data_IF_504819837642
#
_entry.id   IF_504819837642
#
_cell.length_a   1.000
_cell.length_b   1.000
_cell.length_c   1.000
_cell.angle_alpha   90.00
_cell.angle_beta   90.00
_cell.angle_gamma   90.00
#
_symmetry.space_group_name_H-M   'P 1'
#
loop_
_entity.id
_entity.type
_entity.pdbx_description
1 polymer ?
#
# COMPACT_ATOMS: atom_id res chain seq x y z
N UNK A 1 4.37 21.36 23.57
CA UNK A 1 4.31 20.10 22.98
C UNK A 1 3.39 20.11 22.22
N UNK A 2 3.75 19.67 20.92
CA UNK A 2 3.08 18.83 19.56
C UNK A 2 2.28 17.85 20.09
N UNK A 3 0.93 17.58 19.54
CA UNK A 3 0.20 16.79 20.14
C UNK A 3 0.24 15.45 18.86
N UNK A 4 1.05 14.85 18.95
CA UNK A 4 1.21 13.85 17.61
C UNK A 4 -0.33 12.56 17.55
N UNK A 5 -0.94 13.21 16.57
CA UNK A 5 -1.85 12.54 15.97
C UNK A 5 -1.67 10.56 15.59
N UNK A 6 -1.09 10.17 16.41
CA UNK A 6 -1.20 8.63 15.91
C UNK A 6 -1.72 8.10 14.66
N UNK A 7 -3.08 8.29 14.50
CA UNK A 7 -3.21 7.87 13.49
C UNK A 7 -2.79 8.55 12.11
N UNK A 8 -2.25 9.52 12.29
CA UNK A 8 -1.26 9.90 10.61
C UNK A 8 0.57 8.89 10.89
N UNK A 9 0.96 8.75 12.13
CA UNK A 9 1.84 7.94 12.09
C UNK A 9 2.28 6.34 12.35
N UNK A 10 0.68 5.91 12.67
CA UNK A 10 0.50 4.56 12.85
C UNK A 10 -0.41 3.60 12.14
N UNK A 11 0.24 3.17 10.76
CA UNK A 11 -1.20 2.38 9.96
C UNK A 11 -1.95 1.53 10.84
N UNK A 12 -1.48 0.86 12.21
CA UNK A 12 -1.94 -0.12 13.15
C UNK A 12 -3.00 0.84 13.97
N UNK A 13 -2.86 1.69 14.38
CA UNK A 13 -3.69 2.67 14.85
C UNK A 13 -4.60 3.54 14.10
N UNK A 14 -4.43 3.51 12.97
CA UNK A 14 -5.26 3.93 11.56
C UNK A 14 -6.29 3.18 11.23
N UNK A 15 -6.14 1.55 10.76
CA UNK A 15 -6.73 0.70 11.12
C UNK A 15 -7.88 0.19 12.20
N UNK A 16 -6.95 0.27 13.31
CA UNK A 16 -8.33 0.30 14.44
C UNK A 16 -9.23 1.33 14.74
N UNK A 17 -8.66 2.65 14.43
CA UNK A 17 -10.04 3.87 14.16
C UNK A 17 -10.71 3.54 13.32
N UNK A 18 -10.53 2.97 11.80
CA UNK A 18 -11.29 3.11 10.97
C UNK A 18 -12.28 2.04 11.62
N UNK A 19 -12.16 0.85 11.92
CA UNK A 19 -12.72 -0.22 12.24
C UNK A 19 -14.15 0.45 13.33
N UNK A 20 -13.74 1.31 14.14
CA UNK A 20 -13.96 1.13 15.51
C UNK A 20 -15.14 2.78 15.18
N UNK A 21 -15.03 3.31 14.43
CA UNK A 21 -16.09 4.47 13.65
C UNK A 21 -16.57 3.65 12.44
N UNK A 22 -16.77 2.68 12.28
CA UNK A 22 -17.50 2.36 11.65
C UNK A 22 -17.32 2.30 9.37
N UNK A 23 -15.80 2.67 9.16
CA UNK A 23 -15.54 3.31 7.69
C UNK A 23 -15.25 2.22 6.79
N UNK A 24 -15.17 2.35 6.12
CA UNK A 24 -15.12 1.12 4.81
C UNK A 24 -13.55 0.87 4.79
N UNK A 25 -12.80 2.01 4.98
CA UNK A 25 -11.17 1.78 4.59
C UNK A 25 -10.34 2.79 4.81
N UNK A 26 -8.74 2.61 4.07
CA UNK A 26 -8.01 3.41 4.94
C UNK A 26 -7.22 3.90 2.95
N UNK A 27 -6.87 5.14 3.25
CA UNK A 27 -5.75 5.41 2.20
C UNK A 27 -4.33 5.52 2.91
N UNK A 28 -3.34 4.94 2.64
CA UNK A 28 -2.13 4.89 3.49
C UNK A 28 -0.92 5.31 2.51
N UNK A 29 0.02 5.30 2.71
CA UNK A 29 1.57 4.98 1.87
C UNK A 29 2.10 3.62 1.59
N UNK A 30 1.97 3.45 0.55
CA UNK A 30 2.44 2.36 -0.14
C UNK A 30 4.07 1.52 0.88
N UNK A 31 4.49 2.64 1.15
CA UNK A 31 6.07 2.14 2.01
C UNK A 31 5.75 0.70 2.57
N UNK A 32 4.69 1.24 3.51
CA UNK A 32 4.13 0.11 4.83
C UNK A 32 4.04 -1.22 3.97
N UNK A 33 4.06 -1.44 2.73
CA UNK A 33 4.08 -2.24 2.03
C UNK A 33 4.93 -2.99 0.93
N UNK A 34 6.26 -2.24 1.50
CA UNK A 34 7.43 -2.17 0.71
C UNK A 34 7.98 -1.85 -0.81
N UNK A 35 6.83 -0.35 -0.63
CA UNK A 35 7.38 0.25 -1.97
C UNK A 35 8.52 0.71 -1.70
N UNK A 36 9.06 1.16 -2.97
CA UNK A 36 10.68 2.02 -3.21
C UNK A 36 11.60 1.14 -1.83
N UNK A 37 11.87 -0.03 -2.09
CA UNK A 37 12.86 -0.69 -0.96
C UNK A 37 14.00 -0.52 -0.94
N UNK A 38 14.70 0.60 -2.13
CA UNK A 38 15.79 1.38 -1.74
C UNK A 38 15.97 2.45 -0.83
N UNK A 39 14.96 3.18 -0.82
CA UNK A 39 14.49 4.29 0.34
C UNK A 39 14.02 4.26 1.22
N UNK A 40 13.04 2.66 0.90
CA UNK A 40 12.38 2.35 3.06
C UNK A 40 12.75 1.58 3.31
N UNK A 41 13.30 0.65 4.34
CA UNK A 41 14.06 -0.87 4.86
C UNK A 41 11.80 -1.39 5.50
N UNK A 42 11.71 -2.45 5.05
CA UNK A 42 10.49 -2.79 5.60
C UNK A 42 10.61 -4.38 5.92
N UNK A 43 10.38 -4.90 6.68
CA UNK A 43 10.52 -6.73 6.76
C UNK A 43 9.13 -7.15 6.63
N UNK A 44 8.78 -8.23 6.51
CA UNK A 44 7.96 -9.37 5.72
C UNK A 44 6.93 -9.50 6.98
N UNK A 45 7.63 -9.42 8.14
CA UNK A 45 6.81 -9.87 9.65
C UNK A 45 5.89 -8.63 9.84
N UNK A 46 6.21 -7.14 9.86
CA UNK A 46 5.51 -6.37 9.94
C UNK A 46 3.58 -6.33 9.45
N UNK A 47 4.42 -6.75 7.83
CA UNK A 47 3.54 -6.07 6.78
C UNK A 47 2.56 -7.57 6.76
N UNK A 48 3.16 -8.53 7.07
CA UNK A 48 1.79 -9.60 7.09
C UNK A 48 0.92 -9.44 8.75
N UNK A 49 1.44 -8.88 9.39
CA UNK A 49 0.46 -8.66 10.61
C UNK A 49 -0.34 -7.21 10.19
N UNK A 50 -0.45 -6.47 9.34
CA UNK A 50 -0.78 -5.61 8.82
C UNK A 50 -1.81 -6.14 8.20
N UNK A 51 -1.94 -6.78 7.19
CA UNK A 51 -2.45 -8.06 6.24
C UNK A 51 -3.29 -8.36 6.79
N UNK A 52 -2.99 -9.16 7.92
CA UNK A 52 -4.09 -9.72 8.73
C UNK A 52 -5.05 -8.96 9.76
N UNK A 53 -4.68 -7.91 10.29
CA UNK A 53 -5.49 -6.78 10.83
C UNK A 53 -6.01 -6.14 10.04
N UNK A 54 -6.09 -5.79 8.70
CA UNK A 54 -6.78 -5.33 7.91
C UNK A 54 -8.43 -6.67 7.12
N UNK A 55 -7.86 -8.04 6.66
CA UNK A 55 -8.40 -8.85 6.90
C UNK A 55 -9.52 -9.15 7.73
N UNK A 56 -8.80 -9.71 8.88
CA UNK A 56 -10.01 -9.30 10.55
C UNK A 56 -11.31 -8.41 10.27
N UNK A 57 -10.33 -6.97 10.19
CA UNK A 57 -11.27 -5.91 10.15
C UNK A 57 -12.12 -5.63 9.14
N UNK A 58 -12.01 -6.27 7.61
CA UNK A 58 -12.99 -6.43 6.28
C UNK A 58 -12.93 -4.94 6.12
N UNK A 59 -11.27 -4.31 6.17
CA UNK A 59 -11.31 -2.99 5.68
C UNK A 59 -10.60 -2.88 4.15
N UNK A 60 -10.81 -2.10 3.17
CA UNK A 60 -10.65 -1.41 2.27
C UNK A 60 -8.77 -0.59 2.42
N UNK A 61 -7.93 -1.25 1.23
CA UNK A 61 -7.23 -0.48 1.56
C UNK A 61 -6.40 0.06 0.65
N UNK A 62 -6.38 1.20 0.32
CA UNK A 62 -5.95 1.84 -0.75
C UNK A 62 -4.21 2.90 -0.70
N UNK A 63 -3.30 2.26 -1.71
CA UNK A 63 -1.93 2.83 -1.24
C UNK A 63 -1.60 3.96 -2.32
N UNK A 64 -0.68 4.86 -2.02
CA UNK A 64 0.01 5.65 -2.42
C UNK A 64 1.37 6.27 -2.42
N UNK A 65 1.52 6.84 -3.07
CA UNK A 65 3.43 7.37 -3.05
C UNK A 65 4.35 6.96 -3.73
N UNK A 66 5.46 6.79 -2.85
CA UNK A 66 6.73 6.16 -4.07
C UNK A 66 6.92 4.80 -4.01
N UNK A 67 7.58 4.84 -5.40
CA UNK A 67 7.22 3.16 -5.49
C UNK A 67 6.13 2.36 -6.20
N UNK A 68 4.70 2.84 -5.42
CA UNK A 68 3.52 1.97 -6.27
C UNK A 68 3.53 2.47 -7.92
N UNK A 69 3.97 2.95 -8.36
CA UNK A 69 3.68 2.61 -10.00
C UNK A 69 4.60 1.09 -10.51
N UNK A 70 6.05 0.99 -9.72
CA UNK A 70 6.40 -0.08 -10.28
C UNK A 70 5.73 -1.55 -10.87
N UNK A 71 5.75 -1.92 -11.14
CA UNK A 71 5.27 -3.31 -11.73
C UNK A 71 5.24 -4.74 -10.42
N UNK A 72 7.00 -4.67 -10.16
CA UNK A 72 6.78 -5.10 -9.21
C UNK A 72 6.27 -4.83 -7.93
N UNK A 73 6.01 -3.75 -7.70
CA UNK A 73 5.01 -3.28 -6.42
C UNK A 73 3.26 -3.61 -6.71
N UNK A 74 2.74 -3.85 -8.19
CA UNK A 74 2.11 -4.07 -8.00
C UNK A 74 1.01 -5.60 -7.90
N UNK A 75 2.31 -6.05 -8.38
CA UNK A 75 2.24 -7.89 -8.10
C UNK A 75 2.58 -7.77 -6.65
N UNK A 76 3.13 -7.16 -5.46
CA UNK A 76 3.49 -7.36 -4.31
C UNK A 76 1.50 -7.00 -3.75
N UNK A 77 0.93 -6.18 -4.23
CA UNK A 77 -0.24 -5.35 -3.97
C UNK A 77 -1.32 -6.60 -4.49
N UNK A 78 -1.30 -6.65 -5.46
CA UNK A 78 -2.77 -7.75 -5.46
C UNK A 78 -1.85 -9.22 -4.73
N UNK A 79 -1.24 -9.11 -4.26
CA UNK A 79 -0.76 -10.78 -3.52
C UNK A 79 -1.34 -10.50 -1.92
N UNK A 80 -1.08 -8.99 -1.60
CA UNK A 80 -1.41 -8.55 -0.53
C UNK A 80 -2.92 -8.41 0.01
N UNK A 81 -3.63 -8.83 -1.42
CA UNK A 81 -5.29 -8.34 -1.35
C UNK A 81 -5.15 -6.78 -0.79
N UNK A 82 -4.17 -5.80 -1.05
CA UNK A 82 -5.02 -4.37 -1.20
C UNK A 82 -5.99 -4.02 -2.47
N UNK A 83 -7.12 -3.24 -1.86
CA UNK A 83 -8.18 -2.64 -2.58
C UNK A 83 -8.04 -1.88 -3.96
N UNK A 84 -6.92 -1.14 -4.06
CA UNK A 84 -6.29 -0.56 -4.55
C UNK A 84 -5.15 0.08 -4.69
N UNK A 85 -4.06 0.42 -5.82
CA UNK A 85 -2.45 1.30 -5.78
C UNK A 85 -3.21 2.39 -6.63
N UNK A 86 -3.23 3.80 -6.31
CA UNK A 86 -2.56 4.95 -6.51
C UNK A 86 -2.09 5.57 -7.04
N UNK A 87 -1.54 5.69 -8.16
CA UNK A 87 -0.39 5.73 -9.14
C UNK A 87 -0.83 7.73 -9.83
N UNK A 88 0.55 8.46 -9.65
CA UNK A 88 0.69 9.83 -9.77
C UNK A 88 1.42 10.02 -11.29
N UNK A 89 1.83 8.94 -11.60
CA UNK A 89 2.62 8.94 -13.15
C UNK A 89 2.33 7.67 -13.67
N UNK A 90 0.67 8.36 -13.89
CA UNK A 90 0.52 6.91 -15.02
C UNK A 90 1.17 7.07 -16.50
N UNK A 91 1.64 7.79 -17.59
CA UNK A 91 2.41 7.85 -18.53
C UNK A 91 3.53 6.55 -18.34
N UNK A 92 4.12 7.20 -17.78
CA UNK A 92 5.68 6.28 -17.25
C UNK A 92 5.07 4.71 -16.92
N UNK A 93 4.02 4.83 -16.08
CA UNK A 93 3.07 3.23 -15.98
C UNK A 93 3.04 2.65 -17.26
N UNK A 94 2.50 3.69 -17.78
CA UNK A 94 1.51 2.59 -19.46
C UNK A 94 2.74 2.43 -20.11
N UNK A 95 3.99 3.16 -20.34
CA UNK A 95 4.60 2.54 -21.20
C UNK A 95 5.79 1.57 -20.37
N UNK A 96 5.88 1.59 -19.31
CA UNK A 96 6.57 0.11 -18.83
C UNK A 96 5.71 -1.03 -18.82
N UNK A 97 4.40 -1.00 -18.55
CA UNK A 97 3.05 -1.96 -18.71
C UNK A 97 3.28 -2.71 -20.51
N UNK A 98 3.33 -1.81 -21.15
CA UNK A 98 3.28 -2.08 -22.71
C UNK A 98 4.50 -2.74 -22.98
N UNK A 99 5.86 -2.59 -22.63
CA UNK A 99 6.70 -3.13 -22.73
C UNK A 99 6.72 -4.21 -22.35
N UNK A 100 6.42 -4.53 -20.68
CA UNK A 100 6.46 -6.10 -19.84
C UNK A 100 5.27 -6.77 -21.23
N UNK A 101 4.25 -6.29 -21.32
CA UNK A 101 3.21 -7.47 -22.01
C UNK A 101 3.44 -7.77 -23.31
N UNK A 102 4.81 -7.34 -23.90
CA UNK A 102 5.07 -7.93 -25.53
C UNK A 102 5.65 -8.83 -25.33
N UNK A 103 5.42 -10.04 -26.00
CA UNK A 103 6.15 -11.32 -25.73
C UNK A 103 6.86 -11.30 -26.78
N UNK A 104 8.34 -11.23 -25.93
CA UNK A 104 9.54 -11.53 -26.86
C UNK A 104 9.25 -11.98 -28.01
N UNK A 105 9.32 -11.19 -29.20
CA UNK A 105 9.60 -11.80 -30.61
C UNK A 105 10.69 -12.63 -31.33
#
# INVERSE_FOLDING_TARGET
MFHVDLRHSSLPVALSWAHMMNLSGVVTLGQHFGSAPKLYSTSEQPISALISDMQKKRLACFVYGEGVSELSFLDKAANYGLTGVIIDRVDSYMQEYVHSASPSG
#
